data_IF_886973219025
#
_entry.id   IF_886973219025
#
_cell.length_a   1.000
_cell.length_b   1.000
_cell.length_c   1.000
_cell.angle_alpha   90.00
_cell.angle_beta   90.00
_cell.angle_gamma   90.00
#
_symmetry.space_group_name_H-M   'P 1'
#
loop_
_entity.id
_entity.type
_entity.pdbx_description
1 polymer ?
#
# COMPACT_ATOMS: atom_id res chain seq x y z
N UNK A 1 23.45 -7.49 -31.80
CA UNK A 1 21.80 -7.41 -31.26
C UNK A 1 21.31 -7.14 -29.89
N UNK A 2 20.73 -5.87 -29.67
CA UNK A 2 20.17 -5.03 -28.34
C UNK A 2 19.51 -6.19 -27.99
N UNK A 3 19.57 -6.63 -26.68
CA UNK A 3 18.57 -7.28 -25.73
C UNK A 3 17.59 -6.20 -25.26
N UNK A 4 16.22 -6.20 -25.70
CA UNK A 4 15.20 -4.72 -24.95
C UNK A 4 14.65 -5.35 -24.09
N UNK A 5 14.45 -5.48 -22.56
CA UNK A 5 13.66 -5.68 -21.58
C UNK A 5 12.77 -4.78 -21.63
N UNK A 6 11.15 -5.00 -21.44
CA UNK A 6 10.54 -4.68 -21.59
C UNK A 6 9.49 -4.70 -20.30
N UNK A 7 9.93 -4.36 -18.97
CA UNK A 7 9.66 -4.37 -18.25
C UNK A 7 8.25 -2.77 -17.95
N UNK A 8 7.20 -2.90 -17.33
CA UNK A 8 6.15 -2.05 -17.52
C UNK A 8 5.62 -2.04 -15.91
N UNK A 9 6.45 -2.07 -15.11
CA UNK A 9 6.19 -2.11 -13.20
C UNK A 9 5.55 -0.78 -13.28
N UNK A 10 4.43 -0.79 -12.64
CA UNK A 10 4.37 0.26 -11.76
C UNK A 10 4.91 0.73 -10.67
N UNK A 11 5.16 2.04 -10.83
CA UNK A 11 5.61 2.80 -9.96
C UNK A 11 5.19 3.88 -8.50
N UNK A 12 4.08 4.02 -8.63
CA UNK A 12 3.29 4.15 -7.62
C UNK A 12 1.30 3.90 -7.90
N UNK A 13 0.98 4.13 -6.95
CA UNK A 13 -0.46 3.82 -6.94
C UNK A 13 -0.95 4.80 -8.30
N UNK A 14 -2.06 3.81 -9.06
CA UNK A 14 -2.69 4.52 -10.11
C UNK A 14 -3.76 5.31 -9.49
N UNK A 15 -4.09 6.39 -10.58
CA UNK A 15 -5.91 7.42 -9.67
C UNK A 15 -6.45 6.27 -9.45
N UNK A 16 -6.97 5.56 -9.75
CA UNK A 16 -8.14 4.73 -8.98
C UNK A 16 -7.85 4.43 -8.05
N UNK A 17 -6.72 3.66 -7.62
CA UNK A 17 -5.60 3.21 -6.67
C UNK A 17 -5.67 3.76 -5.70
N UNK A 18 -5.43 5.20 -5.98
CA UNK A 18 -5.00 6.43 -4.91
C UNK A 18 -6.40 6.73 -4.44
N UNK A 19 -7.64 6.90 -5.46
CA UNK A 19 -8.82 7.91 -4.78
C UNK A 19 -9.27 6.45 -4.24
N UNK A 20 -9.16 5.61 -3.94
CA UNK A 20 -9.91 4.34 -3.10
C UNK A 20 -9.08 4.47 -1.77
N UNK A 21 -7.44 4.93 -1.66
CA UNK A 21 -7.02 4.94 -0.50
C UNK A 21 -7.44 6.10 -0.04
N UNK A 22 -7.47 7.68 -0.33
CA UNK A 22 -8.17 8.68 0.08
C UNK A 22 -9.64 8.19 0.61
N UNK A 23 -10.11 7.58 -0.25
CA UNK A 23 -11.31 7.23 0.45
C UNK A 23 -11.58 6.02 1.41
N UNK A 24 -10.53 5.19 2.06
CA UNK A 24 -10.59 4.55 3.05
C UNK A 24 -9.84 5.39 4.02
N UNK A 25 -9.63 7.19 4.36
CA UNK A 25 -9.25 7.81 5.04
C UNK A 25 -7.66 8.56 5.04
N UNK A 26 -6.66 7.88 4.41
CA UNK A 26 -5.66 7.96 4.35
C UNK A 26 -5.25 9.31 4.02
N UNK A 27 -4.42 9.88 5.06
CA UNK A 27 -4.06 11.55 5.27
C UNK A 27 -2.94 11.59 3.76
N UNK A 28 -3.25 12.59 3.07
CA UNK A 28 -2.89 13.03 1.61
C UNK A 28 -1.48 13.03 1.72
N UNK A 29 -0.73 13.65 3.31
CA UNK A 29 0.60 14.01 3.37
C UNK A 29 1.39 12.85 3.62
N UNK A 30 0.67 11.12 3.79
CA UNK A 30 1.55 10.11 3.94
C UNK A 30 1.85 9.73 2.60
N UNK A 31 1.56 10.53 1.50
CA UNK A 31 1.77 10.15 -0.45
C UNK A 31 3.55 10.63 -0.58
N UNK A 32 4.42 9.82 -0.63
CA UNK A 32 4.87 9.86 -1.42
C UNK A 32 5.73 10.54 -2.59
N UNK A 33 4.41 11.04 -4.14
CA UNK A 33 4.16 11.14 -4.85
C UNK A 33 3.24 11.37 -5.00
N UNK A 34 3.01 12.27 -6.88
CA UNK A 34 1.55 12.68 -7.60
C UNK A 34 1.13 12.45 -8.68
N UNK A 35 0.26 12.67 -8.77
CA UNK A 35 -0.11 13.03 -9.95
C UNK A 35 -0.60 14.34 -10.81
N UNK A 36 0.05 14.89 -11.39
CA UNK A 36 0.06 16.59 -11.83
C UNK A 36 -0.09 15.88 -13.52
N UNK A 37 -1.02 16.77 -14.13
CA UNK A 37 -1.12 17.19 -15.82
C UNK A 37 -0.97 15.64 -16.28
N UNK A 38 -1.50 14.59 -15.52
CA UNK A 38 -1.70 13.06 -16.36
C UNK A 38 -0.31 12.50 -16.02
N UNK A 39 0.61 13.21 -15.63
CA UNK A 39 2.15 12.58 -15.33
C UNK A 39 2.41 12.17 -14.10
N UNK A 40 3.00 11.17 -13.80
CA UNK A 40 3.79 10.62 -12.58
C UNK A 40 4.94 11.57 -12.25
N UNK A 41 5.17 12.13 -10.74
CA UNK A 41 6.38 13.04 -10.60
C UNK A 41 6.36 12.80 -9.00
N UNK A 42 7.85 12.43 -9.23
CA UNK A 42 8.69 11.89 -7.93
C UNK A 42 8.85 12.77 -7.06
N UNK A 43 8.20 13.09 -6.03
CA UNK A 43 8.47 14.46 -5.26
C UNK A 43 7.77 14.04 -3.84
N UNK A 44 7.92 15.27 -2.90
CA UNK A 44 7.40 15.40 -1.59
C UNK A 44 6.25 15.50 -2.19
N UNK A 45 4.97 15.08 -0.40
CA UNK A 45 3.72 15.23 -1.01
C UNK A 45 3.39 16.50 -1.55
N UNK A 46 2.24 15.84 -2.21
CA UNK A 46 1.02 16.90 -2.93
C UNK A 46 0.80 18.49 -2.40
N UNK A 47 1.21 19.42 -2.76
CA UNK A 47 1.28 20.91 -1.93
C UNK A 47 -0.25 21.58 -2.70
N UNK A 48 -0.54 21.17 -3.90
CA UNK A 48 -1.63 21.90 -4.69
C UNK A 48 -2.77 20.88 -4.32
N UNK A 49 -4.09 21.71 -4.26
CA UNK A 49 -5.43 21.15 -4.26
C UNK A 49 -5.76 20.13 -5.49
N UNK A 50 -5.11 20.30 -6.26
CA UNK A 50 -5.22 20.00 -7.76
C UNK A 50 -4.52 18.57 -7.83
N UNK A 51 -3.84 18.44 -7.16
CA UNK A 51 -2.66 17.27 -7.18
C UNK A 51 -3.01 16.07 -6.65
N UNK A 52 -2.82 14.63 -7.29
CA UNK A 52 -3.27 13.33 -6.84
C UNK A 52 -2.25 12.87 -6.22
N UNK A 53 -2.43 12.59 -4.84
CA UNK A 53 -1.54 11.69 -4.22
C UNK A 53 -1.66 10.07 -4.63
N UNK A 54 -0.29 10.21 -4.69
CA UNK A 54 0.16 9.17 -5.08
C UNK A 54 1.35 8.04 -4.05
N UNK A 55 1.19 6.87 -3.82
CA UNK A 55 2.01 6.31 -2.94
C UNK A 55 2.98 4.64 -3.89
N UNK A 56 3.97 5.09 -3.76
CA UNK A 56 4.88 4.05 -3.85
C UNK A 56 4.60 2.69 -3.26
N UNK A 57 4.92 1.70 -3.51
CA UNK A 57 4.51 0.32 -2.87
C UNK A 57 5.36 0.04 -1.62
N UNK A 58 6.78 0.84 -1.49
CA UNK A 58 7.68 0.95 -0.33
C UNK A 58 7.02 1.86 0.19
N UNK A 59 6.11 2.57 0.17
CA UNK A 59 5.56 3.74 1.01
C UNK A 59 4.42 3.00 1.72
N UNK A 60 3.62 2.19 0.76
CA UNK A 60 2.23 1.71 1.17
C UNK A 60 2.75 0.16 2.46
N UNK A 61 3.68 -0.11 2.36
CA UNK A 61 4.75 -1.12 2.97
C UNK A 61 5.04 -0.73 4.58
N UNK A 62 5.73 0.49 3.93
CA UNK A 62 6.27 1.40 5.32
C UNK A 62 4.90 1.73 6.52
N UNK A 63 3.48 2.22 5.94
CA UNK A 63 2.64 2.09 6.70
C UNK A 63 2.02 1.10 7.63
N UNK A 64 2.28 -0.15 7.14
CA UNK A 64 1.50 -1.26 7.57
C UNK A 64 2.38 -1.69 8.97
N UNK A 65 1.59 -2.28 9.65
CA UNK A 65 2.41 -2.37 10.95
C UNK A 65 3.16 -3.58 10.70
N UNK A 66 4.36 -4.23 11.32
CA UNK A 66 5.52 -5.12 11.12
C UNK A 66 4.60 -6.22 11.95
N UNK A 67 4.22 -6.04 13.24
CA UNK A 67 3.56 -7.07 13.64
C UNK A 67 2.35 -6.79 14.38
N UNK A 68 1.24 -7.49 14.18
CA UNK A 68 0.21 -7.47 15.10
C UNK A 68 -0.25 -8.68 16.10
N UNK A 69 -0.62 -8.96 16.88
CA UNK A 69 -1.03 -9.71 18.03
C UNK A 69 -0.34 -11.33 17.86
N UNK A 70 0.95 -10.74 17.47
CA UNK A 70 2.26 -12.44 17.05
C UNK A 70 1.69 -12.56 16.03
N UNK A 71 1.14 -12.21 14.72
CA UNK A 71 1.36 -12.08 13.63
C UNK A 71 2.65 -11.36 12.73
N UNK A 72 3.09 -11.61 11.88
CA UNK A 72 4.15 -11.22 11.62
C UNK A 72 3.64 -10.94 10.10
N UNK A 73 4.27 -9.45 9.68
CA UNK A 73 3.77 -8.98 8.12
C UNK A 73 4.94 -9.82 7.32
N UNK A 74 4.45 -10.42 6.04
CA UNK A 74 5.10 -11.10 5.38
C UNK A 74 4.77 -11.10 3.85
N UNK A 75 5.42 -10.65 3.22
CA UNK A 75 5.52 -10.05 1.85
C UNK A 75 6.10 -10.92 0.88
N UNK A 76 5.08 -11.54 -0.19
CA UNK A 76 5.64 -12.28 -0.95
C UNK A 76 5.82 -11.91 -2.80
N UNK A 77 6.03 -12.32 -3.63
CA UNK A 77 5.82 -11.65 -4.92
C UNK A 77 4.52 -11.51 -5.33
N UNK A 78 3.50 -12.30 -5.17
CA UNK A 78 2.50 -12.40 -5.60
C UNK A 78 0.69 -12.16 -4.29
N UNK A 79 1.94 -11.84 -3.17
CA UNK A 79 0.66 -12.16 -2.25
C UNK A 79 1.18 -11.27 -0.88
N UNK A 80 0.60 -10.75 0.25
CA UNK A 80 0.87 -10.06 1.60
C UNK A 80 0.07 -11.15 2.62
N UNK A 81 0.75 -11.06 3.66
CA UNK A 81 0.11 -11.96 4.53
C UNK A 81 0.42 -11.44 5.91
N UNK A 82 -0.17 -11.54 7.02
CA UNK A 82 -0.05 -11.42 8.29
C UNK A 82 -0.28 -12.52 9.15
N UNK A 83 1.22 -13.69 9.14
CA UNK A 83 1.08 -14.89 9.75
C UNK A 83 1.73 -15.22 11.45
N UNK A 84 0.91 -16.00 12.24
CA UNK A 84 1.56 -16.19 13.15
C UNK A 84 1.95 -18.02 13.20
N UNK A 85 3.16 -18.22 13.56
CA UNK A 85 4.00 -19.48 13.75
C UNK A 85 3.22 -19.89 15.20
N UNK A 86 2.29 -20.63 15.06
CA UNK A 86 1.86 -21.72 16.91
C UNK A 86 2.72 -22.96 16.76
N UNK A 87 2.57 -23.69 17.84
CA UNK A 87 3.52 -24.17 18.32
C UNK A 87 3.26 -25.70 16.67
N UNK A 88 2.63 -26.59 16.26
CA UNK A 88 2.86 -27.17 14.92
C UNK A 88 2.64 -26.82 13.56
N UNK A 89 2.23 -25.20 13.19
CA UNK A 89 1.67 -24.48 11.78
C UNK A 89 1.58 -23.17 12.10
N UNK A 90 1.79 -22.85 10.69
CA UNK A 90 1.17 -21.67 10.29
C UNK A 90 0.23 -20.76 10.64
N UNK A 91 -0.17 -20.11 11.14
CA UNK A 91 -1.51 -19.75 10.68
C UNK A 91 -1.57 -18.10 10.37
N UNK A 92 -2.15 -18.04 9.01
CA UNK A 92 -2.91 -16.85 8.51
C UNK A 92 -3.93 -15.48 8.94
N UNK A 93 -3.55 -14.61 9.55
CA UNK A 93 -4.80 -13.59 10.50
C UNK A 93 -5.43 -12.69 9.07
N UNK A 94 -4.34 -12.88 7.71
CA UNK A 94 -5.10 -12.61 7.22
C UNK A 94 -4.03 -12.63 5.82
N UNK A 95 -4.79 -12.84 4.54
CA UNK A 95 -4.46 -13.35 3.17
C UNK A 95 -4.72 -12.49 2.24
N UNK A 96 -3.99 -11.86 1.13
CA UNK A 96 -4.39 -11.87 -0.09
C UNK A 96 -3.31 -11.94 -1.02
N UNK A 97 -3.93 -13.01 -1.85
CA UNK A 97 -3.32 -13.32 -3.02
C UNK A 97 -3.79 -12.38 -4.60
N UNK A 98 -2.58 -11.76 -5.04
CA UNK A 98 -2.55 -11.26 -6.47
C UNK A 98 -2.02 -10.92 -7.22
N UNK A 99 -1.74 -10.95 -8.85
CA UNK A 99 -0.64 -10.40 -9.75
C UNK A 99 -0.26 -8.81 -9.50
N UNK A 100 -0.94 -7.93 -9.00
CA UNK A 100 -0.78 -6.70 -8.68
C UNK A 100 -0.45 -6.31 -7.20
N UNK A 101 0.45 -5.98 -6.71
CA UNK A 101 1.02 -5.97 -5.29
C UNK A 101 0.68 -4.61 -4.84
N UNK A 102 0.38 -3.53 -5.89
CA UNK A 102 -0.81 -2.00 -4.97
C UNK A 102 -1.94 -3.02 -4.88
N UNK A 103 -2.51 -3.66 -5.49
CA UNK A 103 -4.05 -4.17 -5.10
C UNK A 103 -4.07 -5.03 -3.54
N UNK A 104 -3.06 -5.66 -3.81
CA UNK A 104 -2.97 -6.53 -2.65
C UNK A 104 -2.09 -5.33 -1.14
N UNK A 105 -1.54 -4.29 -1.70
CA UNK A 105 -1.06 -3.46 -0.44
C UNK A 105 -2.70 -2.87 0.20
N UNK A 106 -2.99 -2.25 -0.97
CA UNK A 106 -4.48 -1.65 -0.87
C UNK A 106 -5.47 -2.63 0.10
N UNK A 107 -5.57 -3.78 -0.34
CA UNK A 107 -6.48 -4.82 0.21
C UNK A 107 -6.21 -5.03 1.89
N UNK A 108 -5.10 -5.19 1.70
CA UNK A 108 -4.02 -5.56 3.21
C UNK A 108 -4.36 -3.91 4.23
N UNK A 109 -4.22 -2.61 3.55
CA UNK A 109 -4.77 -1.51 3.96
C UNK A 109 -5.75 -1.32 5.09
N UNK A 110 -6.68 -1.78 3.66
CA UNK A 110 -8.52 -1.87 3.92
C UNK A 110 -8.34 -2.59 5.11
N UNK A 111 -8.28 -3.66 5.16
CA UNK A 111 -8.43 -4.83 6.51
C UNK A 111 -8.10 -4.01 7.86
N UNK A 112 -6.42 -3.62 7.84
CA UNK A 112 -6.19 -3.18 8.88
C UNK A 112 -6.67 -2.02 9.61
N UNK A 113 -7.01 -1.46 8.48
CA UNK A 113 -8.32 -0.33 9.33
C UNK A 113 -8.91 -1.01 9.49
N UNK A 114 -10.07 -1.89 9.14
CA UNK A 114 -11.77 -2.03 9.15
C UNK A 114 -11.07 -2.91 10.76
N UNK A 115 -9.98 -3.42 11.00
CA UNK A 115 -9.99 -4.16 12.01
C UNK A 115 -9.19 -3.14 12.97
N UNK A 116 -8.91 -1.97 12.98
CA UNK A 116 -8.43 -1.53 13.90
C UNK A 116 -7.12 -1.37 13.99
N UNK A 117 -6.25 -1.78 13.18
CA UNK A 117 -4.65 -1.92 13.84
C UNK A 117 -3.71 -1.31 12.66
N UNK A 118 -4.36 -0.33 12.03
CA UNK A 118 -3.59 0.45 11.02
C UNK A 118 -3.32 1.78 12.20
N UNK A 119 -2.07 2.48 11.94
CA UNK A 119 -2.23 3.40 12.89
C UNK A 119 -2.72 5.30 12.43
N UNK A 120 -3.53 4.95 13.51
CA UNK A 120 -4.77 5.94 12.78
C UNK A 120 -4.12 7.71 12.93
N UNK A 121 -2.50 8.19 13.26
CA UNK A 121 -1.88 9.16 12.50
C UNK A 121 -1.38 9.05 11.16
N UNK A 122 -1.83 8.21 10.61
CA UNK A 122 -2.07 7.99 9.10
C UNK A 122 -3.27 8.28 8.52
N UNK A 123 -4.77 8.42 9.18
CA UNK A 123 -5.93 8.71 8.86
C UNK A 123 -6.12 10.17 9.29
N UNK A 124 -6.95 10.50 8.11
CA UNK A 124 -7.98 11.69 8.36
C UNK A 124 -8.58 11.41 9.63
N UNK A 125 -8.25 12.86 10.55
CA UNK A 125 -9.64 12.73 12.11
C UNK A 125 -11.50 13.20 11.49
N UNK A 126 -11.95 12.30 11.93
CA UNK A 126 -13.64 12.45 11.59
C UNK A 126 -14.01 13.87 12.72
#
# INVERSE_FOLDING_TARGET
>A
METKFNFKSQICTSREQSERLLALGLKKETADMCWMYGEVLSCNPPELTVDIPAWSLHRLIEMMPEEMYGGLLCIFKDSIRYEEMLMDRLEAHFEVVGDNMYENAISCIEWLIKEGYFNKKYLCEK
#
